data_IF_163744907258
#
_entry.id   IF_163744907258
#
_cell.length_a   1.000
_cell.length_b   1.000
_cell.length_c   1.000
_cell.angle_alpha   90.00
_cell.angle_beta   90.00
_cell.angle_gamma   90.00
#
_symmetry.space_group_name_H-M   'P 1'
#
loop_
_entity.id
_entity.type
_entity.pdbx_description
1 polymer ?
#
# COMPACT_ATOMS: atom_id res chain seq x y z
N UNK A 1 -14.24 -24.17 -12.25
CA UNK A 1 -13.38 -23.26 -11.71
C UNK A 1 -12.53 -23.88 -11.11
N UNK A 2 -11.36 -23.03 -11.76
CA UNK A 2 -9.46 -23.28 -10.87
C UNK A 2 -9.63 -22.67 -9.85
N UNK A 3 -9.55 -23.58 -8.92
CA UNK A 3 -9.29 -23.12 -7.41
C UNK A 3 -8.23 -22.50 -7.57
N UNK A 4 -8.16 -20.60 -7.31
CA UNK A 4 -7.20 -19.81 -7.21
C UNK A 4 -7.50 -19.57 -5.79
N UNK A 5 -7.55 -19.92 -4.69
CA UNK A 5 -7.47 -20.03 -3.00
C UNK A 5 -5.86 -20.19 -3.03
N UNK A 6 -5.11 -19.21 -2.73
CA UNK A 6 -3.73 -19.58 -2.04
C UNK A 6 -4.32 -19.83 -0.96
N UNK A 7 -3.63 -20.81 0.44
CA UNK A 7 -3.75 -20.66 1.27
C UNK A 7 -2.22 -20.19 2.41
N UNK A 8 -2.60 -18.81 2.54
CA UNK A 8 -1.19 -18.06 2.98
C UNK A 8 -0.40 -19.08 4.25
N UNK A 9 -1.35 -19.38 5.15
CA UNK A 9 -0.58 -20.41 5.85
C UNK A 9 -1.14 -21.56 6.15
N UNK A 10 -0.59 -22.99 6.29
CA UNK A 10 -1.36 -23.98 6.72
C UNK A 10 -1.71 -24.21 8.08
N UNK A 11 -1.19 -23.54 9.07
CA UNK A 11 -1.84 -23.70 10.45
C UNK A 11 -0.98 -22.68 11.47
N UNK A 12 -1.97 -21.83 12.35
CA UNK A 12 -0.72 -21.28 13.06
C UNK A 12 0.80 -21.54 13.41
N UNK A 13 0.94 -22.51 13.94
CA UNK A 13 2.18 -23.00 14.27
C UNK A 13 3.33 -22.39 13.10
N UNK A 14 2.80 -22.60 11.74
CA UNK A 14 3.62 -21.79 10.67
C UNK A 14 3.99 -20.50 10.59
N UNK A 15 2.22 -19.87 10.46
CA UNK A 15 1.95 -18.36 11.01
C UNK A 15 3.08 -17.94 11.69
N UNK A 16 2.82 -18.51 12.93
CA UNK A 16 3.97 -18.06 14.19
C UNK A 16 5.62 -17.66 13.60
N UNK A 17 6.27 -19.07 12.66
CA UNK A 17 7.36 -19.22 12.27
C UNK A 17 7.63 -18.36 11.25
N UNK A 18 6.65 -17.78 9.89
CA UNK A 18 6.82 -16.62 9.33
C UNK A 18 6.76 -15.40 9.65
N UNK A 19 6.00 -15.05 10.88
CA UNK A 19 6.21 -14.12 11.16
C UNK A 19 7.34 -13.82 12.26
N UNK A 20 8.16 -14.49 12.24
CA UNK A 20 9.63 -14.81 13.11
C UNK A 20 10.79 -14.18 12.40
N UNK A 21 10.30 -14.61 11.44
CA UNK A 21 11.22 -14.93 9.90
C UNK A 21 11.20 -13.48 9.70
N UNK A 22 9.80 -12.86 9.34
CA UNK A 22 9.75 -12.37 8.63
C UNK A 22 10.35 -11.11 9.48
N UNK A 23 10.06 -10.92 10.90
CA UNK A 23 10.24 -9.93 11.80
C UNK A 23 12.48 -9.99 11.86
N UNK A 24 13.44 -10.94 11.70
CA UNK A 24 14.57 -11.15 11.93
C UNK A 24 14.95 -10.54 10.65
N UNK A 25 14.19 -10.83 9.31
CA UNK A 25 14.67 -10.55 8.19
C UNK A 25 14.21 -9.34 7.46
N UNK A 26 13.40 -8.66 8.60
CA UNK A 26 12.88 -7.43 7.97
C UNK A 26 13.65 -5.88 8.55
N UNK A 27 13.98 -4.75 7.82
CA UNK A 27 14.41 -3.77 8.12
C UNK A 27 14.04 -3.09 9.68
N UNK A 28 14.52 -3.37 10.60
CA UNK A 28 14.13 -2.78 12.26
C UNK A 28 13.61 -1.23 12.27
N UNK A 29 12.53 -1.21 13.16
CA UNK A 29 11.60 0.07 13.75
C UNK A 29 12.98 0.65 14.54
N UNK A 30 13.67 1.96 14.81
CA UNK A 30 13.93 2.81 15.48
C UNK A 30 13.66 1.72 17.07
N UNK A 31 14.67 1.90 17.66
CA UNK A 31 14.17 1.67 19.39
C UNK A 31 13.36 2.10 20.15
N UNK A 32 12.93 3.37 20.01
CA UNK A 32 11.98 4.46 20.47
C UNK A 32 10.59 3.54 20.47
N UNK A 33 10.57 3.72 18.68
CA UNK A 33 9.23 2.71 18.54
C UNK A 33 9.23 1.67 18.96
N UNK A 34 10.07 0.52 19.03
CA UNK A 34 9.95 -0.61 20.26
C UNK A 34 9.82 -0.67 21.38
N UNK A 35 10.40 0.65 21.80
CA UNK A 35 10.06 1.13 23.44
C UNK A 35 8.36 1.40 23.52
N UNK A 36 8.16 2.14 22.77
CA UNK A 36 6.65 2.70 22.71
C UNK A 36 5.88 1.85 22.31
N UNK A 37 5.75 0.78 21.67
CA UNK A 37 4.92 -0.11 21.50
C UNK A 37 4.75 -1.17 22.71
N UNK A 38 6.06 -1.62 23.06
CA UNK A 38 5.99 -1.98 24.39
C UNK A 38 5.26 -1.89 25.61
N UNK A 39 5.71 -0.15 25.76
CA UNK A 39 5.10 0.21 26.94
C UNK A 39 3.62 0.11 26.80
N UNK A 40 2.71 0.23 25.43
CA UNK A 40 1.39 -0.15 25.18
C UNK A 40 1.12 -1.50 25.58
N UNK A 41 1.49 -2.22 24.96
CA UNK A 41 1.53 -3.80 25.76
C UNK A 41 1.55 -3.87 26.93
N UNK A 42 1.96 -3.55 27.86
CA UNK A 42 2.33 -3.89 29.19
C UNK A 42 1.76 -2.63 29.86
N UNK A 43 1.40 -1.76 30.10
CA UNK A 43 0.40 -0.57 30.16
C UNK A 43 -0.55 -0.19 30.28
N UNK A 44 -1.63 -0.72 29.29
CA UNK A 44 -2.78 -0.82 28.42
C UNK A 44 -3.77 -1.88 28.81
N UNK A 45 -4.77 -1.04 29.38
CA UNK A 45 -5.84 -2.99 29.04
C UNK A 45 -6.15 -3.08 27.98
N UNK A 46 -6.46 -2.11 27.18
CA UNK A 46 -6.75 -2.03 25.67
C UNK A 46 -5.95 -2.10 24.52
N UNK A 47 -4.54 -2.74 25.21
CA UNK A 47 -3.25 -2.94 24.02
C UNK A 47 -3.68 -3.61 22.73
N UNK A 48 -5.07 -4.12 22.29
CA UNK A 48 -4.82 -5.04 21.37
C UNK A 48 -5.77 -4.37 20.40
N UNK A 49 -6.34 -3.22 20.90
CA UNK A 49 -6.19 -1.49 19.85
C UNK A 49 -4.97 -1.18 19.32
N UNK A 50 -4.10 -1.56 19.41
CA UNK A 50 -2.57 -0.81 18.76
C UNK A 50 -2.05 -2.11 17.46
N UNK A 51 -1.66 -1.41 16.57
CA UNK A 51 -1.31 -1.76 15.39
C UNK A 51 -0.13 -2.42 15.65
N UNK A 52 0.28 -4.18 14.75
CA UNK A 52 1.36 -4.65 14.95
C UNK A 52 2.60 -4.13 14.71
N UNK A 53 3.94 -4.15 15.07
CA UNK A 53 5.28 -3.87 14.29
C UNK A 53 5.41 -4.04 13.32
N UNK A 54 4.99 -5.17 12.66
CA UNK A 54 4.62 -5.50 11.15
C UNK A 54 3.90 -4.57 10.15
N UNK A 55 3.01 -4.11 10.86
CA UNK A 55 1.88 -3.20 10.17
C UNK A 55 2.44 -1.82 10.85
N UNK A 56 3.09 -1.73 10.96
CA UNK A 56 3.76 -0.63 11.67
C UNK A 56 5.35 -0.41 10.33
N UNK A 57 5.98 -1.03 10.21
CA UNK A 57 7.22 -1.11 9.59
C UNK A 57 6.48 -1.24 7.98
N UNK A 58 5.32 -1.73 7.75
CA UNK A 58 4.11 -1.57 6.17
C UNK A 58 3.62 -0.52 6.36
N UNK A 59 3.58 0.23 6.83
CA UNK A 59 2.67 1.98 6.88
C UNK A 59 3.56 2.79 6.69
N UNK A 60 5.29 2.70 7.08
CA UNK A 60 6.18 3.36 7.39
C UNK A 60 6.80 2.88 5.78
N UNK A 61 7.02 1.84 5.13
CA UNK A 61 7.00 2.05 3.70
C UNK A 61 6.61 2.53 3.06
N UNK A 62 4.95 2.13 2.82
CA UNK A 62 4.30 3.25 2.49
C UNK A 62 4.14 4.10 2.56
N UNK A 63 4.63 5.57 3.20
CA UNK A 63 4.57 6.67 3.55
C UNK A 63 5.82 7.11 2.87
N UNK A 64 6.75 6.18 2.86
CA UNK A 64 8.11 6.52 2.26
C UNK A 64 7.74 6.45 0.31
N UNK A 65 7.33 4.94 -0.02
CA UNK A 65 6.81 4.97 -1.47
C UNK A 65 6.17 6.47 -2.26
N UNK A 66 5.43 6.44 -1.04
CA UNK A 66 4.33 7.89 -1.66
C UNK A 66 5.30 9.48 -1.83
N UNK A 67 6.14 9.44 -0.64
CA UNK A 67 6.56 10.52 -0.45
C UNK A 67 6.06 11.79 0.65
N UNK A 68 5.21 10.71 1.55
CA UNK A 68 4.32 11.45 2.01
C UNK A 68 4.97 12.59 3.39
N UNK A 69 4.27 14.02 3.21
CA UNK A 69 5.01 14.71 3.98
C UNK A 69 3.76 15.00 5.19
N UNK A 70 2.45 14.68 5.28
CA UNK A 70 1.22 14.78 5.80
C UNK A 70 0.76 14.35 5.83
N UNK A 71 0.06 13.25 7.21
CA UNK A 71 -0.62 12.26 7.47
C UNK A 71 -1.76 12.25 8.26
N UNK A 72 -2.98 12.18 7.90
CA UNK A 72 -4.06 12.47 8.96
C UNK A 72 -4.43 11.02 9.42
N UNK A 73 -4.45 10.60 10.57
CA UNK A 73 -4.99 9.64 11.39
C UNK A 73 -6.00 10.03 11.74
N UNK A 74 -7.50 8.79 11.49
CA UNK A 74 -8.72 8.58 12.75
C UNK A 74 -8.50 7.60 13.10
N UNK A 75 -8.88 7.99 14.71
CA UNK A 75 -8.79 6.88 15.60
C UNK A 75 -6.92 6.67 16.04
N UNK A 76 -6.71 7.11 17.07
CA UNK A 76 -5.12 7.55 17.82
C UNK A 76 -4.82 6.70 19.04
N UNK A 77 -5.65 6.44 19.32
CA UNK A 77 -5.70 5.66 20.98
C UNK A 77 -4.51 6.07 21.67
N UNK A 78 -3.49 5.46 21.81
CA UNK A 78 -2.44 5.63 22.83
C UNK A 78 -1.46 6.25 21.66
N UNK A 79 -1.55 6.39 20.55
CA UNK A 79 -0.61 7.22 19.42
C UNK A 79 0.67 6.32 19.07
N UNK A 80 0.53 5.37 18.96
CA UNK A 80 1.63 4.25 18.45
C UNK A 80 1.80 4.45 16.60
N UNK A 81 0.80 4.35 16.19
CA UNK A 81 0.33 4.59 14.40
C UNK A 81 0.98 5.76 14.34
N UNK A 82 0.59 6.95 14.84
CA UNK A 82 0.48 8.53 14.79
C UNK A 82 2.61 8.53 14.92
N UNK A 83 3.04 7.91 16.07
CA UNK A 83 4.59 8.09 15.92
C UNK A 83 4.93 7.40 14.84
N UNK A 84 4.38 6.19 14.59
CA UNK A 84 5.08 5.36 13.02
C UNK A 84 5.21 6.43 11.92
N UNK A 85 3.89 6.80 11.96
CA UNK A 85 3.71 8.38 10.66
C UNK A 85 4.97 8.99 10.86
N UNK A 86 5.07 9.39 12.05
CA UNK A 86 5.56 10.92 12.55
C UNK A 86 7.42 10.50 12.01
N UNK A 87 7.58 9.50 12.32
CA UNK A 87 9.02 8.86 11.96
C UNK A 87 8.83 8.96 10.71
N UNK A 88 8.06 7.78 9.92
CA UNK A 88 8.21 8.09 8.55
C UNK A 88 8.20 9.13 7.52
N UNK A 89 7.50 9.89 8.15
CA UNK A 89 7.39 11.37 6.95
C UNK A 89 8.71 12.47 7.43
N UNK A 90 9.50 11.62 8.40
CA UNK A 90 10.51 12.82 8.94
C UNK A 90 10.11 13.98 9.90
N UNK A 91 11.17 15.01 10.29
CA UNK A 91 11.28 16.06 11.20
C UNK A 91 10.48 17.57 10.15
N UNK A 92 10.43 17.07 8.66
CA UNK A 92 9.96 17.99 7.90
C UNK A 92 8.17 17.72 7.67
N UNK A 93 8.28 16.89 7.46
CA UNK A 93 6.66 15.81 7.74
C UNK A 93 5.75 16.77 9.08
N UNK A 94 4.33 16.18 8.87
CA UNK A 94 3.39 16.60 10.24
C UNK A 94 2.41 15.33 10.01
N UNK A 95 2.16 14.88 11.45
CA UNK A 95 0.49 14.26 11.16
C UNK A 95 0.10 14.69 12.22
N UNK A 96 -1.54 14.64 11.91
CA UNK A 96 -3.26 15.15 12.63
C UNK A 96 -3.88 13.60 13.13
N UNK A 97 -3.58 13.17 14.12
CA UNK A 97 -4.06 12.22 15.04
C UNK A 97 -5.54 12.81 15.33
N UNK A 98 -6.60 12.17 15.16
CA UNK A 98 -8.27 12.41 16.04
C UNK A 98 -8.23 11.21 16.53
N UNK A 99 -8.68 11.81 18.18
CA UNK A 99 -9.01 10.73 19.50
C UNK A 99 -10.20 11.55 20.03
N UNK A 100 -11.14 10.41 20.39
CA UNK A 100 -12.37 10.72 20.60
C UNK A 100 -12.41 11.03 22.50
N UNK A 101 -11.62 9.84 22.95
CA UNK A 101 -11.57 9.80 24.38
C UNK A 101 -9.91 10.72 25.03
N UNK A 102 -10.58 11.72 25.31
CA UNK A 102 -9.63 12.49 26.43
C UNK A 102 -8.43 12.11 26.99
N UNK A 103 -8.81 11.08 27.79
CA UNK A 103 -7.71 9.86 28.14
C UNK A 103 -6.88 9.51 27.31
N UNK A 104 -7.15 8.92 26.50
CA UNK A 104 -6.06 8.24 25.34
C UNK A 104 -5.64 9.35 24.42
N UNK A 105 -6.38 10.39 24.26
CA UNK A 105 -5.52 11.62 23.75
C UNK A 105 -4.44 12.36 24.67
N UNK A 106 -4.79 12.49 25.83
CA UNK A 106 -3.65 13.04 26.45
C UNK A 106 -2.62 11.61 26.38
N UNK A 107 -2.76 10.84 26.78
CA UNK A 107 -1.58 9.38 26.84
C UNK A 107 -0.86 9.54 25.65
N UNK A 108 -1.37 9.99 24.05
CA UNK A 108 -0.84 10.00 23.25
C UNK A 108 -0.19 11.13 23.14
N UNK A 109 -0.67 12.58 23.58
CA UNK A 109 -0.05 13.38 23.42
C UNK A 109 1.60 13.16 24.78
N UNK A 110 1.51 13.24 25.60
CA UNK A 110 2.87 12.78 26.72
C UNK A 110 3.30 11.52 25.87
N UNK A 111 3.45 10.46 25.02
CA UNK A 111 4.38 9.43 24.66
C UNK A 111 4.79 10.02 23.77
N UNK A 112 4.25 11.28 22.86
CA UNK A 112 4.81 11.44 21.63
C UNK A 112 5.82 11.96 21.55
N UNK A 113 5.30 13.37 23.44
CA UNK A 113 6.19 13.76 23.61
C UNK A 113 7.59 13.59 24.56
N UNK A 114 7.26 12.34 24.92
CA UNK A 114 8.57 12.04 25.95
C UNK A 114 9.79 11.22 25.03
N UNK A 115 9.09 10.91 23.86
CA UNK A 115 9.95 10.11 22.77
C UNK A 115 10.23 10.50 21.55
N UNK A 116 9.99 12.35 21.60
CA UNK A 116 10.31 13.07 20.56
C UNK A 116 10.01 13.50 19.23
N UNK A 117 8.39 13.16 19.25
CA UNK A 117 7.56 12.92 18.21
C UNK A 117 6.89 14.23 17.64
N UNK A 118 7.80 15.45 17.60
CA UNK A 118 6.75 17.00 17.81
C UNK A 118 6.69 17.11 16.84
N UNK A 119 6.11 16.24 15.41
CA UNK A 119 5.66 16.80 14.55
C UNK A 119 4.45 15.92 14.37
N UNK A 120 3.81 15.52 15.58
CA UNK A 120 2.49 14.95 15.50
C UNK A 120 1.59 15.58 16.51
N UNK A 121 0.61 15.97 16.14
CA UNK A 121 -0.45 16.69 17.06
C UNK A 121 -1.77 15.67 16.88
N UNK A 122 -2.78 15.80 18.45
CA UNK A 122 -3.71 14.78 18.41
C UNK A 122 -4.78 16.05 18.90
N UNK A 123 -5.83 15.82 18.00
CA UNK A 123 -7.42 16.68 17.87
C UNK A 123 -8.03 15.90 18.95
N UNK A 124 -8.56 16.19 20.01
CA UNK A 124 -9.46 15.57 20.64
C UNK A 124 -10.98 15.95 20.37
N UNK A 125 -11.47 15.14 19.71
CA UNK A 125 -13.28 14.63 19.85
C UNK A 125 -14.19 14.03 19.17
N UNK A 126 -15.16 13.80 18.32
CA UNK A 126 -15.83 13.22 17.80
C UNK A 126 -14.84 13.12 16.22
N UNK A 127 -14.62 12.39 15.93
CA UNK A 127 -13.87 12.17 14.61
C UNK A 127 -14.87 12.73 13.44
N UNK A 128 -15.91 12.63 13.35
CA UNK A 128 -17.10 12.60 12.30
C UNK A 128 -17.11 14.48 12.23
N UNK A 129 -16.77 15.27 13.61
CA UNK A 129 -17.04 16.38 14.09
C UNK A 129 -15.62 17.06 13.66
N UNK A 130 -14.69 16.44 14.38
CA UNK A 130 -13.69 17.34 14.10
C UNK A 130 -12.90 17.03 12.69
N UNK A 131 -13.12 15.73 11.66
CA UNK A 131 -12.38 15.77 10.19
C UNK A 131 -13.13 16.65 9.38
N UNK A 132 -14.80 16.70 9.33
CA UNK A 132 -15.17 17.79 9.01
C UNK A 132 -15.04 19.24 9.09
N UNK A 133 -14.44 19.66 10.54
CA UNK A 133 -14.18 21.10 10.83
C UNK A 133 -12.79 21.28 10.43
N UNK A 134 -11.80 20.14 10.35
CA UNK A 134 -10.26 19.82 9.97
C UNK A 134 -10.12 21.43 8.27
N UNK A 135 -9.54 22.36 8.89
CA UNK A 135 -8.92 23.36 7.81
C UNK A 135 -7.60 23.35 7.68
N UNK A 136 -7.37 22.13 6.95
CA UNK A 136 -5.63 21.89 6.48
C UNK A 136 -5.00 22.90 5.91
N UNK A 137 -3.99 23.56 5.93
CA UNK A 137 -3.22 24.57 5.15
C UNK A 137 -2.86 24.17 4.21
N UNK A 138 -2.65 22.68 4.09
CA UNK A 138 -2.17 22.05 2.40
C UNK A 138 -2.73 20.49 2.85
N UNK A 139 -3.65 19.54 1.64
CA UNK A 139 -3.60 18.62 1.49
C UNK A 139 -2.90 17.95 2.49
N UNK A 140 -4.04 16.86 2.86
CA UNK A 140 -2.69 15.42 3.65
C UNK A 140 -2.27 14.10 2.18
N UNK A 141 -1.00 13.62 2.24
CA UNK A 141 -0.85 12.60 1.63
C UNK A 141 -1.29 11.50 1.86
N UNK A 142 -1.61 10.80 2.38
CA UNK A 142 -2.35 9.70 3.49
C UNK A 142 -3.26 10.19 4.75
N UNK A 143 -4.28 9.23 4.40
CA UNK A 143 -5.47 9.43 5.39
C UNK A 143 -5.69 7.79 6.21
N UNK A 144 -5.45 7.74 7.24
CA UNK A 144 -5.72 6.09 7.73
C UNK A 144 -6.51 6.46 8.42
N UNK A 145 -7.54 5.23 8.53
CA UNK A 145 -8.72 4.69 9.54
C UNK A 145 -8.68 3.70 9.84
N UNK A 146 -8.30 3.77 11.36
CA UNK A 146 -8.37 2.73 12.21
C UNK A 146 -9.35 3.37 13.59
N UNK A 147 -10.57 3.67 13.46
CA UNK A 147 -11.45 3.83 14.61
C UNK A 147 -13.06 3.03 14.72
N UNK A 148 -13.74 3.29 15.35
CA UNK A 148 -14.69 2.45 15.68
C UNK A 148 -15.56 2.72 14.08
N UNK A 149 -15.53 1.25 13.61
CA UNK A 149 -15.81 1.11 12.71
C UNK A 149 -17.36 0.93 12.05
N UNK A 150 -18.42 1.39 12.62
CA UNK A 150 -19.08 2.12 12.45
C UNK A 150 -19.60 3.67 11.80
N UNK A 151 -18.23 3.98 11.95
CA UNK A 151 -18.24 5.71 11.59
C UNK A 151 -17.42 5.64 10.44
N UNK A 152 -16.60 4.14 9.74
CA UNK A 152 -16.26 3.96 8.12
C UNK A 152 -16.95 4.65 6.69
N UNK A 153 -18.09 4.01 6.61
CA UNK A 153 -19.07 4.67 5.64
C UNK A 153 -18.59 6.41 5.81
N UNK A 154 -19.17 6.84 6.72
CA UNK A 154 -19.57 8.02 7.08
C UNK A 154 -17.98 9.11 7.01
N UNK A 155 -17.07 8.43 7.56
CA UNK A 155 -15.70 9.16 7.51
C UNK A 155 -15.07 8.63 5.95
N UNK A 156 -15.18 8.06 5.08
CA UNK A 156 -14.84 8.26 3.75
C UNK A 156 -15.61 9.24 2.83
N UNK A 157 -16.62 8.97 2.87
CA UNK A 157 -17.72 9.83 2.60
C UNK A 157 -17.11 11.66 2.74
N UNK A 158 -17.03 12.13 3.99
CA UNK A 158 -16.50 13.34 4.49
C UNK A 158 -15.51 13.16 3.48
N UNK A 159 -13.96 12.01 3.80
CA UNK A 159 -12.61 12.40 2.74
C UNK A 159 -13.25 12.54 1.60
N UNK A 160 -13.75 12.34 0.61
CA UNK A 160 -14.03 12.15 -0.72
C UNK A 160 -14.87 13.09 -0.85
N UNK A 161 -15.63 13.64 -0.33
CA UNK A 161 -16.56 14.69 -0.72
C UNK A 161 -15.50 16.25 -0.26
N UNK A 162 -14.52 16.27 0.62
CA UNK A 162 -14.04 16.97 0.93
C UNK A 162 -12.55 16.99 -0.14
N UNK A 163 -11.99 15.90 -0.42
CA UNK A 163 -11.36 15.51 -1.65
C UNK A 163 -11.70 16.30 -3.20
N UNK A 164 -12.36 16.45 -3.10
CA UNK A 164 -13.19 16.83 -4.76
C UNK A 164 -11.91 17.84 -4.90
N UNK A 165 -12.06 17.70 -6.68
CA UNK A 165 -11.27 18.99 -7.17
C UNK A 165 -12.00 20.53 -7.23
N UNK A 166 -11.35 21.40 -6.88
CA UNK A 166 -11.60 22.81 -6.75
C UNK A 166 -12.00 22.96 -5.29
N UNK A 167 -12.34 22.09 -4.40
CA UNK A 167 -12.35 22.20 -3.12
C UNK A 167 -11.43 23.50 -2.44
N UNK A 168 -12.19 24.35 -1.60
CA UNK A 168 -11.11 25.36 -0.86
C UNK A 168 -10.89 24.29 0.46
N UNK A 169 -9.68 24.82 1.29
CA UNK A 169 -9.17 23.49 2.23
C UNK A 169 -9.13 21.99 1.68
N UNK A 170 -9.12 21.11 0.49
CA UNK A 170 -9.15 20.17 0.33
C UNK A 170 -8.30 19.05 1.20
N UNK A 171 -9.04 17.90 1.51
CA UNK A 171 -8.49 17.21 2.56
C UNK A 171 -7.22 16.22 2.55
N UNK A 172 -7.60 15.25 0.53
CA UNK A 172 -6.62 14.90 0.61
C UNK A 172 -5.78 15.45 -0.86
N UNK A 173 -4.82 15.01 -1.36
CA UNK A 173 -4.20 15.75 -2.29
C UNK A 173 -4.55 14.33 -3.82
N UNK A 174 -4.34 14.66 -5.11
CA UNK A 174 -4.65 13.89 -6.19
C UNK A 174 -3.54 13.02 -5.96
N UNK A 175 -3.67 11.97 -6.40
CA UNK A 175 -2.78 10.66 -6.10
C UNK A 175 -2.30 10.21 -4.66
N UNK A 176 -3.12 10.90 -3.65
CA UNK A 176 -3.14 10.32 -1.88
C UNK A 176 -3.34 9.10 -1.72
N UNK A 177 -3.16 8.36 -0.57
CA UNK A 177 -3.44 7.20 -0.44
C UNK A 177 -4.91 7.59 0.57
N UNK A 178 -5.81 6.71 0.74
CA UNK A 178 -6.63 6.34 2.03
C UNK A 178 -6.59 4.90 2.50
N UNK A 179 -6.06 4.29 3.61
CA UNK A 179 -5.88 3.24 3.90
C UNK A 179 -6.96 2.74 5.28
N UNK A 180 -7.68 1.92 4.89
CA UNK A 180 -8.80 1.53 6.57
C UNK A 180 -8.15 0.44 6.70
N UNK A 181 -7.79 0.65 8.51
CA UNK A 181 -7.21 -0.98 8.62
C UNK A 181 -9.01 -2.21 9.49
N UNK A 182 -8.46 -3.26 9.58
CA UNK A 182 -9.48 -4.40 10.20
C UNK A 182 -10.66 -4.39 9.27
N UNK A 183 -9.99 -3.79 7.82
CA UNK A 183 -11.37 -3.66 6.89
C UNK A 183 -12.04 -5.51 6.26
N UNK A 184 -10.89 -6.18 6.39
CA UNK A 184 -11.77 -7.58 6.87
C UNK A 184 -12.49 -8.65 7.52
N UNK A 185 -12.26 -7.85 9.15
CA UNK A 185 -12.81 -8.29 10.21
C UNK A 185 -12.25 -9.56 10.51
N UNK A 186 -11.36 -10.09 10.68
CA UNK A 186 -10.70 -11.77 11.12
C UNK A 186 -11.73 -12.28 10.09
N UNK A 187 -11.74 -11.73 8.76
CA UNK A 187 -12.90 -12.67 7.80
C UNK A 187 -14.60 -12.55 7.90
N UNK A 188 -14.73 -12.35 8.63
CA UNK A 188 -16.36 -12.68 8.94
C UNK A 188 -16.90 -11.17 8.12
N UNK A 189 -16.16 -9.77 7.17
CA UNK A 189 -16.92 -9.81 6.17
C UNK A 189 -17.37 -10.63 5.18
N UNK A 190 -16.41 -11.70 4.57
CA UNK A 190 -16.16 -12.16 3.41
C UNK A 190 -17.06 -13.69 3.97
N UNK A 191 -17.32 -14.35 5.12
CA UNK A 191 -17.26 -15.68 5.40
C UNK A 191 -18.00 -15.54 7.06
N UNK A 192 -19.26 -15.45 7.49
CA UNK A 192 -20.06 -15.17 8.79
C UNK A 192 -20.48 -16.41 9.10
N UNK A 193 -20.22 -17.77 8.52
CA UNK A 193 -20.52 -19.17 8.56
C UNK A 193 -19.57 -19.99 9.89
N UNK A 194 -20.03 -21.04 10.39
CA UNK A 194 -19.50 -21.38 11.53
C UNK A 194 -18.02 -21.95 11.23
N UNK A 195 -17.81 -22.25 9.89
CA UNK A 195 -16.59 -22.43 9.37
C UNK A 195 -15.17 -21.32 9.66
N UNK A 196 -16.00 -20.51 9.55
CA UNK A 196 -15.15 -19.25 9.95
C UNK A 196 -14.60 -19.36 11.34
N UNK A 197 -13.66 -19.23 12.57
CA UNK A 197 -13.05 -19.66 13.53
C UNK A 197 -13.35 -18.51 14.88
N UNK A 198 -13.68 -17.29 13.53
CA UNK A 198 -13.60 -16.15 14.26
C UNK A 198 -14.89 -15.68 14.92
N UNK A 199 -16.26 -16.63 14.17
CA UNK A 199 -17.53 -16.76 14.68
C UNK A 199 -17.28 -16.82 16.55
N UNK A 200 -16.58 -17.87 16.59
CA UNK A 200 -16.51 -18.53 17.83
C UNK A 200 -15.59 -18.09 18.90
N UNK A 201 -14.46 -17.00 18.42
CA UNK A 201 -13.35 -16.55 19.17
C UNK A 201 -13.66 -15.05 19.44
N UNK A 202 -14.18 -14.26 18.19
CA UNK A 202 -14.23 -12.99 18.35
C UNK A 202 -15.19 -12.88 19.29
N UNK A 203 -15.35 -12.08 20.63
CA UNK A 203 -16.64 -11.54 21.64
C UNK A 203 -17.57 -10.94 21.07
N UNK A 204 -18.42 -11.57 20.32
CA UNK A 204 -20.02 -11.13 20.06
C UNK A 204 -20.33 -10.11 21.26
N UNK A 205 -20.51 -9.32 21.12
CA UNK A 205 -21.40 -7.88 22.11
C UNK A 205 -20.19 -7.49 22.95
N UNK A 206 -18.82 -6.93 22.36
CA UNK A 206 -18.37 -5.67 22.21
C UNK A 206 -18.49 -4.43 21.96
N UNK A 207 -18.57 -3.33 22.75
CA UNK A 207 -18.62 -1.92 22.35
C UNK A 207 -18.05 -1.67 21.19
N UNK A 208 -17.24 -2.61 20.59
CA UNK A 208 -16.36 -2.53 19.10
C UNK A 208 -17.00 -3.32 18.55
N UNK A 209 -16.96 -5.03 19.10
CA UNK A 209 -17.80 -6.12 17.92
C UNK A 209 -18.52 -6.42 18.32
N UNK A 210 -19.49 -6.02 17.22
CA UNK A 210 -20.92 -6.66 17.08
C UNK A 210 -20.88 -6.82 15.54
N UNK A 211 -22.34 -7.58 15.38
CA UNK A 211 -22.51 -7.52 14.03
C UNK A 211 -23.13 -6.06 12.73
N UNK A 212 -23.35 -5.45 13.40
CA UNK A 212 -23.23 -3.86 13.45
C UNK A 212 -22.32 -3.31 12.50
N UNK A 213 -21.00 -3.67 13.11
CA UNK A 213 -19.84 -3.27 12.58
C UNK A 213 -19.24 -4.13 11.17
N UNK A 214 -19.27 -5.22 11.35
CA UNK A 214 -19.05 -5.89 9.91
C UNK A 214 -19.59 -5.73 9.00
N UNK A 215 -21.43 -5.40 8.95
CA UNK A 215 -21.93 -5.04 7.78
C UNK A 215 -21.72 -3.34 7.89
N UNK A 216 -21.02 -2.07 8.60
CA UNK A 216 -20.63 -1.36 7.96
C UNK A 216 -19.43 -1.19 7.59
N UNK A 217 -18.22 -2.31 7.85
CA UNK A 217 -17.16 -2.89 7.20
C UNK A 217 -17.58 -3.25 5.56
N UNK A 218 -18.10 -3.72 5.35
CA UNK A 218 -18.51 -4.40 3.85
C UNK A 218 -19.43 -3.22 3.16
N UNK A 219 -20.09 -2.44 3.49
CA UNK A 219 -20.44 -1.40 3.06
C UNK A 219 -19.42 -0.15 2.92
N UNK A 220 -18.25 -0.38 3.65
CA UNK A 220 -16.76 0.90 3.61
C UNK A 220 -16.05 -0.23 1.95
N UNK A 221 -15.99 -1.18 2.33
CA UNK A 221 -15.35 -2.07 1.28
C UNK A 221 -15.81 -1.96 -0.02
N UNK A 222 -17.14 -2.26 -0.30
CA UNK A 222 -18.00 -1.73 -1.65
C UNK A 222 -17.74 -0.23 -1.57
N UNK A 223 -17.82 0.94 -1.14
CA UNK A 223 -17.87 2.08 -1.39
C UNK A 223 -16.26 2.45 -1.49
N UNK A 224 -15.11 1.71 -1.26
CA UNK A 224 -13.93 1.96 -1.71
C UNK A 224 -13.72 1.20 -3.14
N UNK A 225 -14.53 -0.03 -3.19
CA UNK A 225 -14.73 -0.40 -5.10
C UNK A 225 -15.29 0.38 -5.96
N UNK A 226 -16.71 1.15 -5.41
CA UNK A 226 -17.41 1.91 -6.23
C UNK A 226 -16.99 2.99 -5.88
N UNK A 227 -15.87 3.90 -5.86
CA UNK A 227 -15.43 4.51 -6.36
C UNK A 227 -13.96 4.89 -7.03
N UNK A 228 -14.27 4.19 -8.26
CA UNK A 228 -13.05 4.06 -9.39
C UNK A 228 -12.81 5.17 -9.74
N UNK A 229 -11.53 5.30 -10.27
CA UNK A 229 -11.07 6.83 -10.58
C UNK A 229 -11.96 7.00 -11.79
N UNK A 230 -12.13 8.26 -12.16
CA UNK A 230 -13.37 8.23 -13.15
C UNK A 230 -12.85 7.86 -14.77
N UNK A 231 -11.41 8.52 -14.89
CA UNK A 231 -10.65 7.76 -15.83
C UNK A 231 -10.08 6.68 -16.07
N UNK A 232 -10.18 5.79 -15.08
CA UNK A 232 -9.72 3.98 -15.06
C UNK A 232 -11.34 3.27 -14.75
N UNK A 233 -11.84 4.05 -14.73
CA UNK A 233 -13.25 3.82 -14.89
C UNK A 233 -13.70 3.78 -16.26
N UNK A 234 -13.53 4.56 -16.73
CA UNK A 234 -13.88 4.75 -18.40
C UNK A 234 -12.90 4.23 -19.52
N UNK A 235 -11.62 3.38 -18.80
CA UNK A 235 -11.24 3.29 -19.67
C UNK A 235 -10.95 1.95 -19.97
N UNK A 236 -10.95 1.28 -18.49
CA UNK A 236 -11.17 -0.28 -17.91
C UNK A 236 -12.58 -0.52 -18.14
N UNK A 237 -13.29 0.02 -17.42
CA UNK A 237 -15.08 -0.79 -17.53
C UNK A 237 -15.69 -0.29 -18.70
N UNK A 238 -15.77 1.51 -18.62
CA UNK A 238 -16.97 2.45 -19.30
C UNK A 238 -16.65 2.34 -20.94
N UNK A 239 -15.32 1.87 -21.17
CA UNK A 239 -15.18 1.82 -22.68
C UNK A 239 -15.47 0.56 -23.26
N UNK A 240 -15.55 -0.88 -22.27
CA UNK A 240 -16.32 -1.66 -22.91
C UNK A 240 -17.35 -1.95 -22.75
N UNK A 241 -18.84 -0.79 -22.16
CA UNK A 241 -20.19 -1.54 -21.65
C UNK A 241 -20.68 -0.73 -23.18
N UNK A 242 -22.00 -1.36 -23.24
CA UNK A 242 -22.97 -1.53 -24.40
C UNK A 242 -23.51 -0.12 -23.91
N UNK A 243 -24.06 0.74 -25.01
CA UNK A 243 -25.22 1.67 -24.28
C UNK A 243 -25.88 1.74 -23.82
N UNK A 244 -26.51 0.45 -23.86
CA UNK A 244 -27.83 0.06 -23.01
C UNK A 244 -27.39 0.12 -21.08
N UNK A 245 -26.16 -0.95 -21.32
CA UNK A 245 -25.38 -0.71 -20.13
C UNK A 245 -25.60 0.37 -19.30
N UNK A 246 -24.54 1.36 -20.10
CA UNK A 246 -24.45 2.69 -19.48
C UNK A 246 -25.37 3.68 -19.20
N UNK A 247 -26.46 3.59 -19.53
CA UNK A 247 -27.83 3.96 -19.43
C UNK A 247 -28.52 3.30 -18.35
N UNK A 248 -28.75 1.97 -17.99
CA UNK A 248 -29.10 1.50 -17.08
C UNK A 248 -28.36 1.83 -15.49
N UNK A 249 -26.69 2.08 -15.44
CA UNK A 249 -25.94 2.20 -14.75
C UNK A 249 -26.17 3.70 -14.37
N UNK A 250 -26.27 4.42 -15.13
CA UNK A 250 -26.60 6.21 -15.40
C UNK A 250 -27.56 6.86 -14.35
N UNK A 251 -28.91 5.90 -14.89
CA UNK A 251 -29.89 5.65 -14.09
C UNK A 251 -30.14 4.89 -12.50
N UNK A 252 -29.29 4.18 -12.62
CA UNK A 252 -28.88 3.76 -10.70
C UNK A 252 -27.95 4.82 -9.73
N UNK A 253 -27.01 5.33 -10.92
CA UNK A 253 -26.06 5.97 -9.98
C UNK A 253 -26.82 7.43 -9.72
N UNK A 254 -27.97 7.94 -10.32
CA UNK A 254 -28.27 9.42 -10.05
C UNK A 254 -27.23 10.60 -11.10
N UNK A 255 -27.87 11.24 -11.02
CA UNK A 255 -27.19 12.38 -12.27
C UNK A 255 -26.35 13.24 -11.51
N UNK A 256 -25.83 13.20 -9.71
CA UNK A 256 -25.13 14.07 -9.60
C UNK A 256 -23.78 13.58 -10.04
N UNK A 257 -23.17 12.34 -10.32
CA UNK A 257 -21.78 11.64 -10.30
C UNK A 257 -21.74 12.22 -11.86
N UNK A 258 -22.59 12.19 -12.59
CA UNK A 258 -22.55 12.88 -13.99
C UNK A 258 -21.14 13.65 -14.45
N UNK A 259 -22.10 14.87 -13.18
CA UNK A 259 -21.97 16.14 -13.32
C UNK A 259 -20.22 16.45 -12.83
N UNK A 260 -19.96 15.70 -11.63
CA UNK A 260 -18.64 15.47 -10.92
C UNK A 260 -17.52 14.89 -12.13
N UNK A 261 -18.02 13.67 -12.86
CA UNK A 261 -17.12 13.09 -13.62
C UNK A 261 -16.77 14.40 -15.32
N UNK A 262 -18.00 14.94 -15.51
CA UNK A 262 -17.92 16.09 -15.94
C UNK A 262 -17.10 17.19 -15.95
N UNK A 263 -16.98 17.74 -14.59
CA UNK A 263 -16.43 18.74 -13.77
C UNK A 263 -14.55 18.13 -14.22
N UNK A 264 -14.04 17.22 -13.39
CA UNK A 264 -13.08 16.43 -13.33
C UNK A 264 -12.32 16.07 -14.90
N UNK A 265 -13.35 15.98 -16.05
CA UNK A 265 -12.72 15.87 -17.54
C UNK A 265 -12.49 17.40 -17.71
N UNK A 266 -13.30 18.41 -16.79
CA UNK A 266 -12.85 20.14 -17.27
C UNK A 266 -11.65 20.46 -17.11
N UNK A 267 -10.94 19.82 -15.31
CA UNK A 267 -10.44 20.55 -15.12
C UNK A 267 -8.50 19.68 -15.53
N UNK A 268 -9.22 18.18 -16.02
CA UNK A 268 -7.78 17.75 -17.01
C UNK A 268 -7.51 18.73 -17.77
N UNK A 269 -8.56 18.79 -18.63
CA UNK A 269 -8.37 19.29 -20.08
C UNK A 269 -7.91 20.70 -19.98
N UNK A 270 -8.12 21.54 -18.60
CA UNK A 270 -7.80 22.82 -18.20
C UNK A 270 -6.34 22.83 -18.25
N UNK A 271 -6.28 21.92 -17.08
CA UNK A 271 -4.97 21.49 -16.26
C UNK A 271 -3.96 21.16 -17.50
N UNK A 272 -4.33 20.34 -18.95
CA UNK A 272 -3.26 20.13 -20.06
C UNK A 272 -3.16 21.48 -20.77
N UNK A 273 -3.67 22.49 -20.59
CA UNK A 273 -3.99 23.31 -21.68
C UNK A 273 -3.23 24.32 -20.59
N UNK A 274 -3.43 24.67 -19.31
CA UNK A 274 -2.21 25.32 -19.16
C UNK A 274 -0.99 24.37 -19.06
N UNK A 275 -0.55 23.50 -18.72
CA UNK A 275 0.46 23.42 -18.97
C UNK A 275 1.01 23.61 -20.35
N UNK A 276 0.63 23.48 -21.21
CA UNK A 276 0.72 23.76 -22.92
C UNK A 276 0.75 25.22 -23.03
N UNK A 277 -0.21 25.94 -21.99
CA UNK A 277 -0.07 27.66 -22.07
C UNK A 277 1.36 28.46 -21.34
N UNK A 278 1.86 26.99 -20.56
CA UNK A 278 3.40 27.50 -19.74
C UNK A 278 4.18 27.41 -20.62
N UNK A 279 4.59 26.95 -21.70
CA UNK A 279 5.55 26.71 -22.50
C UNK A 279 6.37 25.39 -22.09
N UNK A 280 6.15 24.68 -21.21
CA UNK A 280 7.03 23.55 -21.34
C UNK A 280 7.13 22.80 -22.61
N UNK A 281 8.55 22.42 -23.35
CA UNK A 281 8.08 22.08 -24.42
C UNK A 281 7.59 20.77 -24.50
N UNK A 282 6.98 20.34 -25.22
CA UNK A 282 6.41 18.79 -25.87
C UNK A 282 7.45 18.16 -26.53
N UNK A 283 8.54 17.11 -26.09
CA UNK A 283 9.00 16.71 -27.13
C UNK A 283 8.30 15.91 -28.30
N UNK A 284 8.28 16.35 -29.52
CA UNK A 284 7.47 16.17 -30.36
C UNK A 284 7.16 14.15 -30.65
N UNK A 285 6.59 13.55 -29.99
CA UNK A 285 6.21 12.26 -30.17
C UNK A 285 4.99 11.79 -31.14
N UNK A 286 5.48 12.75 -32.45
CA UNK A 286 4.54 12.35 -33.69
C UNK A 286 5.35 10.98 -33.85
N UNK A 287 4.37 10.33 -34.85
CA UNK A 287 4.87 8.87 -34.70
C UNK A 287 5.69 8.42 -36.57
N UNK A 288 6.26 9.80 -36.71
CA UNK A 288 6.97 10.21 -38.02
C UNK A 288 8.64 9.92 -37.98
N UNK A 289 8.92 10.25 -36.66
CA UNK A 289 10.55 9.85 -36.62
C UNK A 289 11.19 8.76 -35.55
N UNK A 290 9.87 8.11 -34.79
CA UNK A 290 10.76 6.76 -34.59
C UNK A 290 10.27 5.37 -34.80
N UNK A 291 10.95 5.21 -36.11
CA UNK A 291 10.75 4.23 -36.70
C UNK A 291 12.39 3.24 -36.06
N UNK A 292 11.77 2.44 -35.84
CA UNK A 292 13.14 1.16 -35.08
C UNK A 292 13.64 0.26 -36.07
N UNK A 293 14.55 0.12 -36.94
CA UNK A 293 14.63 -0.54 -37.86
C UNK A 293 15.30 -2.01 -37.26
N UNK A 294 14.97 -2.76 -37.73
CA UNK A 294 15.60 -4.15 -37.72
C UNK A 294 16.92 -3.95 -38.19
N UNK A 295 18.42 -4.85 -37.69
CA UNK A 295 19.39 -4.52 -38.52
C UNK A 295 19.95 -4.82 -39.72
N UNK A 296 18.90 -4.90 -40.52
CA UNK A 296 18.91 -5.67 -41.83
C UNK A 296 17.97 -3.94 -42.84
N UNK A 297 18.58 -3.73 -44.11
CA UNK A 297 17.27 -3.04 -45.18
C UNK A 297 16.02 -3.51 -45.04
N UNK A 298 15.52 -4.53 -44.56
CA UNK A 298 14.31 -5.14 -45.04
C UNK A 298 12.86 -4.66 -44.12
N UNK A 299 11.90 -4.28 -44.88
CA UNK A 299 10.41 -3.78 -44.27
C UNK A 299 10.21 -4.35 -43.41
N UNK A 300 10.10 -3.59 -42.19
CA UNK A 300 9.37 -4.43 -40.70
C UNK A 300 8.63 -5.33 -40.70
N UNK A 301 7.91 -6.09 -40.37
CA UNK A 301 6.38 -6.91 -40.37
C UNK A 301 5.24 -5.92 -39.57
N UNK A 302 6.05 -5.38 -38.59
CA UNK A 302 5.50 -4.48 -37.51
C UNK A 302 4.95 -3.45 -37.93
N UNK A 303 5.84 -3.29 -39.25
CA UNK A 303 5.29 -1.30 -39.96
C UNK A 303 4.00 -1.56 -40.55
N UNK A 304 3.44 -2.54 -41.26
CA UNK A 304 2.06 -2.74 -41.39
C UNK A 304 0.93 -2.61 -40.86
N UNK A 305 -0.38 -1.57 -41.36
CA UNK A 305 -1.79 -1.63 -40.36
C UNK A 305 -1.99 -3.52 -40.20
N UNK A 306 -2.29 -3.75 -38.88
CA UNK A 306 -3.04 -5.34 -38.59
C UNK A 306 -4.81 -4.93 -38.56
N UNK A 307 -4.61 -6.55 -39.28
CA UNK A 307 -6.61 -6.08 -40.32
C UNK A 307 -7.35 -6.54 -39.17
N UNK A 308 -6.98 -7.60 -38.41
CA UNK A 308 -7.76 -7.97 -37.11
C UNK A 308 -6.90 -7.62 -35.28
N UNK A 309 -7.43 -7.73 -34.55
CA UNK A 309 -7.11 -7.56 -32.91
C UNK A 309 -6.02 -8.73 -32.90
N UNK A 310 -6.05 -10.22 -33.29
CA UNK A 310 -5.49 -11.44 -33.29
C UNK A 310 -3.84 -10.96 -34.00
N UNK A 311 -4.08 -10.49 -35.47
CA UNK A 311 -2.82 -10.13 -36.25
C UNK A 311 -2.26 -8.99 -35.57
N UNK A 312 -2.99 -7.91 -34.53
CA UNK A 312 -2.03 -7.19 -34.59
C UNK A 312 -1.48 -7.62 -32.89
N UNK A 313 -1.92 -8.39 -32.05
CA UNK A 313 -1.21 -8.85 -30.96
C UNK A 313 0.09 -9.98 -30.90
N UNK A 314 0.16 -10.15 -32.53
CA UNK A 314 1.02 -11.19 -32.91
C UNK A 314 2.16 -10.37 -33.64
N UNK A 315 1.49 -9.19 -33.96
CA UNK A 315 3.27 -8.13 -35.06
C UNK A 315 3.66 -7.66 -33.53
N UNK A 316 2.60 -7.51 -32.47
CA UNK A 316 2.94 -6.46 -31.43
C UNK A 316 3.87 -7.58 -30.96
N UNK A 317 3.98 -8.87 -30.38
CA UNK A 317 5.00 -9.84 -29.83
C UNK A 317 6.03 -9.90 -30.58
N UNK A 318 5.89 -10.20 -32.28
CA UNK A 318 7.18 -10.27 -33.01
C UNK A 318 8.00 -9.27 -33.00
N UNK A 319 7.55 -7.63 -32.50
CA UNK A 319 8.29 -6.47 -32.54
C UNK A 319 8.80 -7.08 -30.71
N UNK A 320 8.27 -7.05 -30.11
CA UNK A 320 9.17 -7.29 -28.83
C UNK A 320 9.64 -8.24 -28.46
N UNK A 321 10.13 -9.20 -29.02
CA UNK A 321 10.82 -10.46 -29.97
C UNK A 321 12.15 -9.87 -30.31
N UNK A 322 12.10 -9.11 -31.29
CA UNK A 322 13.05 -9.06 -31.72
C UNK A 322 13.80 -7.64 -30.95
N UNK A 323 13.20 -6.62 -30.87
CA UNK A 323 13.99 -5.98 -30.03
C UNK A 323 14.68 -5.77 -28.62
N UNK A 324 13.70 -6.91 -27.72
CA UNK A 324 14.39 -7.11 -26.75
C UNK A 324 14.57 -8.87 -26.26
N UNK A 325 14.21 -9.25 -26.92
CA UNK A 325 14.75 -10.78 -26.72
C UNK A 325 15.92 -11.30 -27.64
N UNK A 326 15.81 -11.05 -28.54
CA UNK A 326 17.06 -10.95 -29.62
C UNK A 326 18.13 -9.96 -29.79
N UNK A 327 17.87 -9.10 -28.67
CA UNK A 327 18.94 -8.20 -28.26
C UNK A 327 19.13 -6.95 -29.22
N UNK A 328 18.17 -6.70 -30.08
CA UNK A 328 18.39 -5.58 -31.09
C UNK A 328 18.02 -4.10 -30.53
N UNK A 329 17.38 -3.69 -29.72
CA UNK A 329 17.62 -2.74 -28.54
C UNK A 329 18.95 -1.98 -29.18
N UNK A 330 19.04 -0.85 -30.14
CA UNK A 330 20.22 -0.25 -30.01
C UNK A 330 20.21 1.04 -28.92
N UNK A 331 19.13 1.30 -28.01
CA UNK A 331 19.21 2.16 -26.79
C UNK A 331 19.89 1.36 -25.52
N UNK A 332 19.88 -0.03 -25.44
CA UNK A 332 20.64 -0.84 -24.62
C UNK A 332 21.71 -1.50 -25.13
N UNK A 333 22.71 -1.61 -23.87
CA UNK A 333 24.26 -1.81 -24.38
C UNK A 333 23.96 -3.21 -23.24
N UNK A 334 23.34 -4.25 -24.45
CA UNK A 334 23.32 -5.75 -23.91
C UNK A 334 24.91 -5.98 -23.36
N UNK A 335 25.68 -5.76 -23.85
CA UNK A 335 27.37 -6.63 -23.65
C UNK A 335 27.33 -6.05 -22.01
N UNK A 336 26.64 -5.13 -21.25
CA UNK A 336 26.63 -5.25 -19.56
C UNK A 336 25.82 -6.00 -19.00
N UNK A 337 25.11 -6.80 -19.74
CA UNK A 337 23.97 -7.93 -19.14
C UNK A 337 24.37 -9.05 -19.39
N UNK A 338 24.75 -9.79 -20.92
CA UNK A 338 25.45 -10.74 -21.71
C UNK A 338 26.70 -10.83 -21.06
N UNK A 339 26.89 -11.93 -20.57
CA UNK A 339 28.35 -12.46 -20.18
C UNK A 339 28.61 -12.29 -18.72
N UNK A 340 27.58 -11.40 -18.09
CA UNK A 340 27.89 -10.56 -16.65
C UNK A 340 27.65 -12.04 -15.71
N UNK A 341 28.60 -12.35 -15.16
CA UNK A 341 28.49 -13.48 -14.72
C UNK A 341 28.36 -13.02 -12.76
N UNK A 342 28.31 -11.98 -12.75
CA UNK A 342 27.62 -11.26 -11.42
C UNK A 342 25.78 -11.11 -11.14
N UNK A 343 25.58 -11.10 -12.67
CA UNK A 343 24.05 -11.14 -13.12
C UNK A 343 23.33 -12.59 -13.47
N UNK A 344 24.07 -13.71 -13.20
CA UNK A 344 23.92 -15.31 -13.81
C UNK A 344 23.61 -15.71 -12.40
N UNK A 345 22.32 -15.65 -11.86
CA UNK A 345 21.96 -16.28 -10.84
C UNK A 345 21.81 -17.54 -10.59
N UNK A 346 21.66 -18.58 -11.79
CA UNK A 346 21.60 -19.62 -11.76
C UNK A 346 23.61 -20.22 -11.67
N UNK A 347 24.21 -19.61 -12.43
CA UNK A 347 25.31 -19.78 -11.91
C UNK A 347 26.17 -19.70 -11.02
N UNK A 348 25.46 -19.24 -10.56
CA UNK A 348 25.85 -18.74 -8.89
C UNK A 348 25.52 -19.63 -8.03
N UNK A 349 24.33 -19.92 -8.22
CA UNK A 349 23.61 -21.37 -7.67
C UNK A 349 24.35 -22.43 -7.97
N UNK A 350 24.43 -22.97 -8.73
CA UNK A 350 25.38 -24.07 -9.32
C UNK A 350 26.91 -24.02 -8.71
N UNK A 351 27.39 -22.88 -8.29
CA UNK A 351 28.66 -22.79 -7.59
C UNK A 351 28.51 -23.14 -6.06
N UNK A 352 27.39 -22.36 -5.55
CA UNK A 352 27.09 -22.74 -4.29
C UNK A 352 26.90 -23.90 -3.92
N UNK A 353 26.42 -24.50 -4.72
CA UNK A 353 25.43 -25.94 -4.29
C UNK A 353 26.72 -26.99 -4.81
N UNK A 354 27.98 -26.58 -5.32
CA UNK A 354 29.15 -27.54 -5.64
C UNK A 354 30.26 -27.00 -4.54
N UNK A 355 29.76 -26.01 -4.22
CA UNK A 355 31.01 -25.66 -2.46
C UNK A 355 30.16 -26.25 -1.27
N UNK A 356 28.87 -26.41 -1.34
CA UNK A 356 29.07 -27.41 -0.22
C UNK A 356 28.68 -28.76 -0.32
N UNK A 357 28.79 -29.62 -1.31
CA UNK A 357 28.91 -30.79 -1.85
C UNK A 357 30.18 -31.20 -1.82
N UNK A 358 31.43 -30.31 -1.81
CA UNK A 358 33.15 -30.18 -1.89
C UNK A 358 33.03 -30.19 -0.38
N UNK A 359 32.95 -29.61 0.66
CA UNK A 359 32.58 -29.69 1.79
C UNK A 359 32.80 -31.04 2.74
N UNK A 360 33.83 -31.63 3.06
CA UNK A 360 33.39 -32.37 4.34
C UNK A 360 33.29 -32.42 5.43
N UNK A 361 32.35 -32.86 5.70
CA UNK A 361 31.66 -32.36 7.61
C UNK A 361 32.78 -32.53 8.70
N UNK A 362 33.57 -31.32 8.82
CA UNK A 362 34.38 -31.28 10.09
C UNK A 362 33.51 -31.15 11.46
N UNK A 363 33.39 -32.34 12.14
CA UNK A 363 32.39 -32.27 13.73
C UNK A 363 33.73 -31.41 14.95
N UNK A 364 33.45 -30.61 15.55
CA UNK A 364 34.44 -30.25 16.79
C UNK A 364 34.37 -31.43 18.12
N UNK A 365 34.86 -32.06 18.30
CA UNK A 365 34.72 -33.21 18.46
C UNK A 365 35.71 -34.32 18.89
N UNK A 366 36.92 -34.20 17.33
CA UNK A 366 37.88 -35.36 17.69
C UNK A 366 39.10 -34.90 18.00
N UNK A 367 39.47 -34.04 18.95
CA UNK A 367 40.47 -33.50 19.58
C UNK A 367 40.64 -33.99 21.03
N UNK A 368 41.46 -35.05 21.30
CA UNK A 368 41.98 -35.58 22.99
C UNK A 368 41.74 -34.65 23.32
N UNK A 369 41.04 -34.47 24.56
CA UNK A 369 41.43 -33.46 26.10
C UNK A 369 42.97 -33.97 26.79
N UNK A 370 44.16 -33.54 26.65
CA UNK A 370 44.82 -33.45 27.36
C UNK A 370 45.18 -32.13 28.32
N UNK A 371 44.75 -32.02 29.37
CA UNK A 371 44.63 -30.84 30.23
C UNK A 371 45.65 -30.27 30.49
N UNK A 372 46.10 -28.96 31.06
CA UNK A 372 46.37 -28.30 32.42
C UNK A 372 45.75 -27.18 32.79
N UNK A 373 45.52 -27.15 33.78
CA UNK A 373 44.64 -26.65 34.21
C UNK A 373 45.43 -25.18 35.52
N UNK A 374 45.06 -23.92 35.06
CA UNK A 374 45.85 -23.28 35.58
C UNK A 374 45.38 -21.73 36.14
N UNK A 375 44.55 -22.15 37.14
CA UNK A 375 44.21 -21.07 38.09
C UNK A 375 43.96 -21.68 39.62
N UNK A 376 44.87 -21.16 40.42
CA UNK A 376 44.76 -21.17 41.78
C UNK A 376 43.36 -20.62 43.06
N UNK A 377 43.19 -21.44 43.66
CA UNK A 377 41.87 -20.53 44.71
C UNK A 377 42.65 -20.02 45.15
N UNK A 378 41.14 -18.50 45.47
CA UNK A 378 41.30 -17.66 46.74
C UNK A 378 39.77 -17.30 46.56
#
# INVERSE_FOLDING_TARGET
>A
MIENCTTLYPNDIVGRKVSEYSDQHSVPLPEDLVKYHEWVLRSQEHSHFTISLLEARMLSWMARMVNAKRVLEIGTFVGFSVATWANAVGKDGSVTGLEKSPEFAQMARDQLSRFGWNNAEVVTGDALHTLAGLEPPEPYDIIFIDAQKSGYPAYLKIILDRSQPGQANRLLRPGGLIIGDNALRCGLVADESDDNPATKTVPLHTINWDWNNIAFLDEFNKMMHGHPHPVLYERLIKRHQTSSERQQEGQAKGYGRVLEADLARGETRLSALATEAAGEQREDLSPARHRWHAASDIDNPWDGEASTKEQGSELWREFLRERFIRGGDEDFDYAKVDGNEELDVVLRRDEEDRWFDDEEPSWVGDRDAAGETGVQDF
#
